data_IF_712992838871
#
_entry.id   IF_712992838871
#
_cell.length_a   1.000
_cell.length_b   1.000
_cell.length_c   1.000
_cell.angle_alpha   90.00
_cell.angle_beta   90.00
_cell.angle_gamma   90.00
#
_symmetry.space_group_name_H-M   'P 1'
#
loop_
_entity.id
_entity.type
_entity.pdbx_description
1 polymer ?
#
# COMPACT_ATOMS: atom_id res chain seq x y z
N UNK A 1 -2.55 55.01 9.78
CA UNK A 1 -3.94 54.12 10.02
C UNK A 1 -3.87 53.07 9.27
N UNK A 2 -3.61 51.92 10.31
CA UNK A 2 -3.10 50.34 9.53
C UNK A 2 -4.59 50.18 9.99
N UNK A 3 -5.30 49.42 8.60
CA UNK A 3 -6.19 48.75 8.71
C UNK A 3 -5.43 47.18 8.72
N UNK A 4 -5.98 46.64 10.53
CA UNK A 4 -5.90 45.20 10.46
C UNK A 4 -6.89 44.56 9.44
N UNK A 5 -6.66 43.67 8.37
CA UNK A 5 -6.99 42.56 7.58
C UNK A 5 -7.42 41.53 8.62
N UNK A 6 -8.71 40.45 8.84
CA UNK A 6 -8.73 39.77 10.27
C UNK A 6 -7.82 38.83 9.43
N UNK A 7 -6.92 38.20 10.34
CA UNK A 7 -6.09 36.87 9.63
C UNK A 7 -7.55 35.74 9.96
N UNK A 8 -8.10 35.41 9.59
CA UNK A 8 -8.75 34.34 9.26
C UNK A 8 -7.32 32.76 9.67
N UNK A 9 -7.50 32.66 10.47
CA UNK A 9 -6.80 31.11 10.90
C UNK A 9 -7.75 30.30 10.50
N UNK A 10 -8.11 30.17 9.02
CA UNK A 10 -7.93 29.09 8.11
C UNK A 10 -6.84 28.15 8.38
N UNK A 11 -7.34 27.00 8.99
CA UNK A 11 -6.31 25.71 8.78
C UNK A 11 -7.08 25.09 7.73
N UNK A 12 -6.73 26.06 6.64
CA UNK A 12 -6.77 25.27 5.18
C UNK A 12 -5.50 24.25 5.13
N UNK A 13 -6.03 22.74 6.01
CA UNK A 13 -4.62 21.63 5.50
C UNK A 13 -5.17 21.55 3.93
N UNK A 14 -4.54 22.02 3.01
CA UNK A 14 -4.56 21.42 1.76
C UNK A 14 -4.29 20.91 1.47
N UNK A 15 -5.48 19.90 0.93
CA UNK A 15 -4.87 17.93 0.39
C UNK A 15 -4.41 18.07 -0.25
N UNK A 16 -3.39 17.54 -0.44
CA UNK A 16 -2.44 17.45 -2.03
C UNK A 16 -2.11 15.84 -2.33
N UNK A 17 -3.16 14.93 -1.56
CA UNK A 17 -3.41 13.61 -2.06
C UNK A 17 -4.15 13.05 -1.45
N UNK A 18 -5.07 11.77 -1.94
CA UNK A 18 -5.79 10.83 -1.13
C UNK A 18 -5.45 9.59 -0.83
N UNK A 19 -5.49 9.46 0.26
CA UNK A 19 -4.37 8.39 0.75
C UNK A 19 -5.64 6.99 1.22
N UNK A 20 -5.37 6.02 0.27
CA UNK A 20 -5.99 4.97 0.43
C UNK A 20 -5.70 3.34 0.50
N UNK A 21 -6.67 3.22 2.16
CA UNK A 21 -5.84 2.27 2.60
C UNK A 21 -6.57 0.59 1.58
N UNK A 22 -5.75 -0.18 1.87
CA UNK A 22 -6.35 -1.37 1.13
C UNK A 22 -5.80 -2.70 1.90
N UNK A 23 -4.89 -2.71 3.09
CA UNK A 23 -5.09 -3.85 4.32
C UNK A 23 -6.38 -4.01 4.78
N UNK A 24 -6.25 -5.55 5.51
CA UNK A 24 -7.30 -6.03 6.40
C UNK A 24 -6.45 -7.15 7.09
N UNK A 25 -7.26 -6.96 8.54
CA UNK A 25 -6.76 -7.93 9.54
C UNK A 25 -6.40 -8.85 9.12
N UNK A 26 -5.03 -9.91 9.48
CA UNK A 26 -4.55 -11.08 9.02
C UNK A 26 -3.87 -11.68 7.82
N UNK A 27 -4.25 -10.31 6.92
CA UNK A 27 -3.12 -10.67 5.45
C UNK A 27 -1.80 -10.70 5.54
N UNK A 28 -1.32 -11.92 4.89
CA UNK A 28 0.35 -12.02 4.53
C UNK A 28 0.33 -11.62 3.17
N UNK A 29 2.21 -11.30 3.20
CA UNK A 29 2.71 -11.04 1.92
C UNK A 29 1.65 -12.44 0.90
N UNK A 30 1.32 -13.46 1.24
CA UNK A 30 0.63 -14.53 -0.17
C UNK A 30 -0.89 -14.19 -0.30
N UNK A 31 -1.35 -13.19 0.86
CA UNK A 31 -2.81 -12.73 0.78
C UNK A 31 -2.85 -11.93 -0.24
N UNK A 32 -1.68 -10.74 -0.23
CA UNK A 32 -1.29 -9.24 -0.64
C UNK A 32 -0.92 -9.62 -2.46
N UNK A 33 0.18 -10.57 -2.55
CA UNK A 33 -0.04 -10.99 -3.83
C UNK A 33 -1.04 -11.36 -4.96
N UNK A 34 -2.13 -12.19 -4.27
CA UNK A 34 -3.15 -12.46 -4.53
C UNK A 34 -4.14 -11.18 -4.93
N UNK A 35 -4.32 -10.09 -4.38
CA UNK A 35 -5.02 -9.53 -4.30
C UNK A 35 -4.49 -8.16 -5.08
N UNK A 36 -3.39 -7.86 -5.46
CA UNK A 36 -2.69 -6.75 -5.69
C UNK A 36 -2.84 -6.63 -6.76
N UNK A 37 -3.55 -7.37 -7.85
CA UNK A 37 -3.88 -7.39 -9.76
C UNK A 37 -5.67 -6.48 -9.54
N UNK A 38 -6.22 -6.89 -8.13
CA UNK A 38 -7.35 -6.64 -8.21
C UNK A 38 -7.44 -4.88 -7.36
N UNK A 39 -6.36 -4.42 -6.70
CA UNK A 39 -6.52 -3.13 -6.54
C UNK A 39 -5.61 -2.20 -7.34
N UNK A 40 -4.78 -2.54 -7.92
CA UNK A 40 -3.84 -2.03 -9.06
C UNK A 40 -4.16 -2.61 -10.35
N UNK A 41 -4.71 -2.18 -11.60
CA UNK A 41 -5.07 -2.71 -12.96
C UNK A 41 -4.80 -0.93 -13.78
N UNK A 42 -4.47 -1.65 -15.21
CA UNK A 42 -3.57 -0.59 -15.98
C UNK A 42 -4.26 0.42 -16.24
N UNK A 43 -5.79 0.57 -16.18
CA UNK A 43 -6.50 1.84 -15.71
C UNK A 43 -6.67 2.59 -14.80
N UNK A 44 -6.85 2.23 -13.53
CA UNK A 44 -6.75 3.06 -12.16
C UNK A 44 -4.94 3.54 -12.31
N UNK A 45 -4.03 3.02 -12.18
CA UNK A 45 -2.87 2.85 -11.58
C UNK A 45 -2.15 4.45 -12.44
N UNK A 46 -2.78 4.99 -13.33
CA UNK A 46 -2.04 6.28 -13.76
C UNK A 46 -2.73 7.62 -12.48
N UNK A 47 -3.62 6.93 -11.91
CA UNK A 47 -3.93 8.16 -10.94
C UNK A 47 -3.10 7.98 -9.47
N UNK A 48 -2.22 7.04 -9.67
CA UNK A 48 -1.42 7.03 -8.17
C UNK A 48 -0.48 7.39 -8.52
N UNK A 49 -0.14 8.88 -7.41
CA UNK A 49 1.34 9.36 -7.08
C UNK A 49 2.52 7.95 -6.94
N UNK A 50 2.00 7.51 -5.99
CA UNK A 50 2.68 6.48 -5.09
C UNK A 50 1.84 5.17 -3.94
N UNK A 51 2.01 4.24 -3.97
CA UNK A 51 2.14 3.54 -3.67
C UNK A 51 3.20 2.50 -2.14
N UNK A 52 2.44 1.95 -1.33
CA UNK A 52 3.47 1.21 0.04
C UNK A 52 3.20 0.19 -0.06
N UNK A 53 3.91 -0.92 -0.12
CA UNK A 53 3.54 -2.18 0.38
C UNK A 53 4.40 -2.86 1.64
N UNK A 54 3.57 -2.94 2.56
CA UNK A 54 3.68 -3.25 4.39
C UNK A 54 3.32 -4.24 4.71
N UNK A 55 3.68 -5.20 4.33
CA UNK A 55 3.05 -6.48 5.10
C UNK A 55 4.60 -7.34 5.69
N UNK A 56 4.76 -8.17 6.52
CA UNK A 56 5.87 -9.34 7.32
C UNK A 56 5.77 -9.52 9.02
N UNK A 57 4.43 -8.47 9.62
CA UNK A 57 4.17 -8.69 10.72
C UNK A 57 3.19 -9.68 10.71
N UNK A 58 2.22 -10.48 10.28
CA UNK A 58 1.51 -11.64 10.07
C UNK A 58 2.36 -13.00 9.61
N UNK A 59 3.40 -12.67 8.50
CA UNK A 59 4.10 -13.71 8.01
C UNK A 59 5.28 -14.20 9.18
N UNK A 60 5.85 -13.39 9.88
CA UNK A 60 6.28 -13.70 10.57
C UNK A 60 5.62 -14.74 12.01
N UNK A 61 4.66 -14.84 11.85
CA UNK A 61 3.16 -15.63 12.71
C UNK A 61 4.42 -17.28 13.03
N UNK A 62 4.31 -17.63 13.84
CA UNK A 62 5.03 -18.92 14.20
C UNK A 62 4.18 -20.23 13.82
N UNK A 63 4.98 -21.49 12.91
CA UNK A 63 4.97 -22.09 12.51
C UNK A 63 3.57 -23.06 13.57
N UNK A 64 3.77 -23.15 14.26
CA UNK A 64 3.24 -24.02 15.33
C UNK A 64 2.15 -23.39 16.04
N UNK A 65 2.01 -22.05 16.42
CA UNK A 65 1.13 -20.74 17.14
C UNK A 65 -0.30 -20.28 16.33
N UNK A 66 0.63 -20.09 14.80
CA UNK A 66 -0.24 -19.19 13.75
C UNK A 66 0.13 -20.45 12.62
N UNK A 67 0.22 -21.21 11.86
CA UNK A 67 0.44 -21.97 10.68
C UNK A 67 -0.27 -21.00 9.70
N UNK A 68 -1.39 -20.52 9.45
CA UNK A 68 -2.40 -20.16 8.73
C UNK A 68 -1.83 -18.58 8.04
N UNK A 69 -0.93 -17.96 9.27
CA UNK A 69 -0.14 -16.73 8.64
C UNK A 69 1.71 -17.05 8.60
N UNK A 70 1.75 -18.23 8.99
CA UNK A 70 3.37 -18.34 8.88
C UNK A 70 3.63 -18.31 7.28
N UNK A 71 4.27 -17.47 7.09
CA UNK A 71 5.14 -17.52 5.60
C UNK A 71 6.62 -17.55 5.74
N UNK A 72 7.03 -18.54 4.91
CA UNK A 72 9.13 -19.05 4.93
C UNK A 72 9.23 -17.83 4.61
N UNK A 73 10.64 -17.61 5.17
CA UNK A 73 11.24 -15.70 4.50
C UNK A 73 11.21 -16.17 2.71
N UNK A 74 11.77 -16.86 2.26
CA UNK A 74 11.61 -17.24 0.63
C UNK A 74 10.68 -17.29 0.03
N UNK A 75 9.73 -17.87 0.42
CA UNK A 75 8.32 -17.61 0.49
C UNK A 75 8.04 -15.68 0.36
N UNK A 76 8.04 -14.97 1.15
CA UNK A 76 8.02 -13.85 1.57
C UNK A 76 8.51 -13.26 0.40
N UNK A 77 10.07 -12.90 0.16
CA UNK A 77 10.81 -12.61 -0.67
C UNK A 77 10.26 -12.76 -2.33
N UNK A 78 10.06 -14.14 -2.45
CA UNK A 78 9.24 -14.04 -3.59
C UNK A 78 8.13 -13.88 -3.98
N UNK A 79 7.60 -13.27 -2.81
CA UNK A 79 5.89 -12.69 -3.03
C UNK A 79 6.01 -11.33 -3.34
N UNK A 80 7.36 -10.43 -2.78
CA UNK A 80 7.41 -8.83 -2.94
C UNK A 80 7.87 -9.12 -4.20
N UNK A 81 8.60 -10.15 -5.04
CA UNK A 81 9.54 -9.94 -5.90
C UNK A 81 8.62 -9.56 -7.05
N UNK A 82 7.26 -10.48 -6.95
CA UNK A 82 6.12 -10.49 -8.00
C UNK A 82 4.99 -9.54 -8.15
N UNK A 83 4.93 -9.08 -6.68
CA UNK A 83 4.56 -8.19 -6.46
C UNK A 83 4.94 -6.57 -7.12
N UNK A 84 6.89 -6.30 -7.08
CA UNK A 84 7.25 -5.17 -7.36
C UNK A 84 7.09 -6.03 -9.30
N UNK A 85 7.34 -7.04 -9.59
CA UNK A 85 7.08 -6.94 -10.86
C UNK A 85 5.66 -6.72 -11.97
N UNK A 86 4.96 -7.16 -10.78
CA UNK A 86 3.41 -6.46 -11.58
C UNK A 86 3.30 -5.36 -11.37
N UNK A 87 3.65 -4.57 -10.68
CA UNK A 87 3.91 -2.96 -10.42
C UNK A 87 4.06 -2.08 -11.48
N UNK A 88 5.64 -2.51 -11.49
CA UNK A 88 6.94 -2.61 -12.93
C UNK A 88 6.18 -2.23 -14.04
N UNK A 89 5.74 -3.50 -14.21
CA UNK A 89 5.29 -4.05 -15.84
C UNK A 89 3.85 -2.66 -15.73
N UNK A 90 2.99 -2.58 -14.95
CA UNK A 90 1.82 -1.89 -15.23
C UNK A 90 1.88 -0.19 -15.33
N UNK A 91 3.29 0.31 -14.16
CA UNK A 91 3.56 1.79 -14.43
C UNK A 91 4.37 1.77 -15.40
N UNK A 92 5.76 1.01 -15.74
CA UNK A 92 6.06 1.71 -16.93
C UNK A 92 5.81 1.00 -18.29
N UNK A 93 4.59 0.44 -18.06
CA UNK A 93 4.00 0.33 -20.03
C UNK A 93 3.72 1.37 -20.34
N UNK A 94 3.78 3.01 -19.70
CA UNK A 94 3.03 4.17 -20.09
C UNK A 94 4.51 4.54 -20.90
#
# INVERSE_FOLDING_TARGET
>A
MWSAQPKRFGTTALRVADVITRGFSGYTSRSARIILPRIFYPENILDVEAFVIFFGTNDLSGKDDAPQYHVPVEDYSENLEEMIKYLEVNFYVL
#
